data_IF_528482285176
#
_entry.id   IF_528482285176
#
_cell.length_a   1.000
_cell.length_b   1.000
_cell.length_c   1.000
_cell.angle_alpha   90.00
_cell.angle_beta   90.00
_cell.angle_gamma   90.00
#
_symmetry.space_group_name_H-M   'P 1'
#
loop_
_entity.id
_entity.type
_entity.pdbx_description
1 polymer ?
#
# COMPACT_ATOMS: atom_id res chain seq x y z
N UNK A 1 -42.02 -30.80 -61.02
CA UNK A 1 -41.83 -29.99 -59.91
C UNK A 1 -41.77 -30.13 -58.41
N UNK A 2 -41.36 -29.52 -58.25
CA UNK A 2 -40.76 -29.49 -56.63
C UNK A 2 -38.91 -29.18 -56.81
N UNK A 3 -37.98 -28.59 -56.24
CA UNK A 3 -38.04 -27.78 -55.18
C UNK A 3 -36.63 -26.96 -55.23
N UNK A 4 -37.26 -25.20 -55.32
CA UNK A 4 -36.21 -24.57 -54.59
C UNK A 4 -35.00 -24.48 -53.28
N UNK A 5 -34.10 -24.54 -53.18
CA UNK A 5 -33.51 -23.30 -52.22
C UNK A 5 -32.46 -22.97 -52.89
N UNK A 6 -31.16 -22.65 -52.23
CA UNK A 6 -31.02 -20.72 -52.19
C UNK A 6 -29.51 -20.19 -51.86
N UNK A 7 -29.32 -19.41 -52.11
CA UNK A 7 -27.52 -18.52 -51.69
C UNK A 7 -27.18 -18.98 -50.49
N UNK A 8 -25.87 -19.29 -50.60
CA UNK A 8 -25.49 -19.02 -49.68
C UNK A 8 -23.12 -18.46 -49.64
N UNK A 9 -22.85 -17.40 -50.10
CA UNK A 9 -21.47 -17.03 -50.57
C UNK A 9 -20.88 -17.57 -48.59
N UNK A 10 -19.95 -18.43 -49.02
CA UNK A 10 -19.04 -18.31 -48.25
C UNK A 10 -17.69 -17.25 -47.56
N UNK A 11 -18.02 -16.64 -46.32
CA UNK A 11 -17.37 -15.53 -46.21
C UNK A 11 -16.17 -16.25 -45.40
N UNK A 12 -14.47 -16.05 -45.81
CA UNK A 12 -13.36 -16.28 -44.93
C UNK A 12 -13.10 -15.54 -43.89
N UNK A 13 -13.98 -15.94 -42.71
CA UNK A 13 -13.26 -15.41 -41.45
C UNK A 13 -12.13 -15.46 -41.20
N UNK A 14 -10.95 -14.72 -41.58
CA UNK A 14 -9.85 -14.78 -41.07
C UNK A 14 -10.06 -14.73 -39.02
N UNK A 15 -9.22 -15.73 -38.63
CA UNK A 15 -9.32 -15.96 -37.05
C UNK A 15 -7.56 -15.20 -36.66
N UNK A 16 -8.56 -13.77 -35.68
CA UNK A 16 -7.11 -13.21 -35.52
C UNK A 16 -7.01 -14.01 -34.19
N UNK A 17 -6.31 -14.13 -34.12
CA UNK A 17 -5.39 -14.51 -32.56
C UNK A 17 -4.90 -13.07 -31.75
N UNK A 18 -5.97 -13.05 -31.05
CA UNK A 18 -5.47 -11.80 -29.90
C UNK A 18 -4.21 -12.75 -29.08
N UNK A 19 -3.34 -12.68 -28.94
CA UNK A 19 -2.24 -12.88 -27.67
C UNK A 19 -2.31 -11.93 -26.76
N UNK A 20 -3.34 -12.47 -25.48
CA UNK A 20 -3.70 -12.13 -24.77
C UNK A 20 -1.75 -12.11 -24.00
N UNK A 21 -1.32 -10.96 -23.30
CA UNK A 21 -0.31 -10.81 -22.28
C UNK A 21 -1.04 -10.39 -21.69
N UNK A 22 -0.97 -11.83 -20.64
CA UNK A 22 -0.99 -11.84 -19.14
C UNK A 22 -0.09 -11.22 -18.63
N UNK A 23 -0.20 -9.91 -18.29
CA UNK A 23 0.97 -9.19 -17.61
C UNK A 23 1.22 -9.93 -16.60
N UNK A 24 1.86 -10.48 -16.45
CA UNK A 24 2.19 -10.72 -14.22
C UNK A 24 2.39 -9.43 -13.76
N UNK A 25 1.12 -8.70 -13.13
CA UNK A 25 1.43 -7.94 -12.91
C UNK A 25 2.24 -8.22 -10.83
N UNK A 26 3.59 -7.57 -11.38
CA UNK A 26 4.76 -7.19 -10.34
C UNK A 26 3.78 -7.36 -9.62
N UNK A 27 4.71 -7.92 -8.05
CA UNK A 27 3.67 -7.12 -6.60
C UNK A 27 3.87 -5.45 -6.66
N UNK A 28 2.97 -4.70 -7.02
CA UNK A 28 3.46 -3.21 -6.51
C UNK A 28 4.72 -2.93 -5.45
N UNK A 29 5.79 -3.08 -6.18
CA UNK A 29 7.11 -2.73 -5.34
C UNK A 29 6.86 -1.78 -4.35
N UNK A 30 6.54 -2.25 -3.01
CA UNK A 30 6.98 -2.08 -1.53
C UNK A 30 7.94 -0.72 -1.68
N UNK A 31 7.72 0.27 -1.33
CA UNK A 31 8.96 1.09 -1.59
C UNK A 31 10.04 1.04 -0.30
N UNK A 32 9.91 -0.02 0.65
CA UNK A 32 10.90 -0.05 1.51
C UNK A 32 12.37 -0.05 0.71
N UNK A 33 13.32 1.29 1.62
CA UNK A 33 13.96 1.47 1.09
C UNK A 33 15.27 1.92 2.55
N UNK A 34 16.39 1.58 2.06
CA UNK A 34 17.28 1.96 3.44
C UNK A 34 17.39 4.22 2.98
N UNK A 35 17.22 4.53 4.27
CA UNK A 35 17.65 5.51 4.28
C UNK A 35 18.50 6.00 6.10
N UNK A 36 18.76 7.21 6.14
CA UNK A 36 19.39 7.74 7.15
C UNK A 36 18.52 8.92 7.76
N UNK A 37 18.09 8.34 9.12
CA UNK A 37 17.25 9.34 10.22
C UNK A 37 17.78 9.50 11.37
N UNK A 38 17.96 10.81 11.46
CA UNK A 38 19.12 11.02 12.32
C UNK A 38 20.66 10.87 12.61
N UNK A 39 20.95 10.24 11.77
CA UNK A 39 22.42 9.44 11.16
C UNK A 39 22.48 8.09 11.55
N UNK A 40 21.36 7.82 11.97
CA UNK A 40 21.43 6.04 11.66
C UNK A 40 20.55 5.24 10.26
N UNK A 41 21.37 4.16 10.19
CA UNK A 41 20.58 3.75 8.70
C UNK A 41 19.73 3.26 9.03
N UNK A 42 18.39 3.19 8.73
CA UNK A 42 16.65 2.50 8.81
C UNK A 42 16.05 2.16 8.04
N UNK A 43 15.03 1.22 7.76
CA UNK A 43 14.22 1.00 6.61
C UNK A 43 13.62 1.79 6.53
N UNK A 44 13.02 2.71 5.69
CA UNK A 44 12.31 3.64 5.16
C UNK A 44 10.92 3.56 4.31
N UNK A 45 10.24 4.18 4.26
CA UNK A 45 9.04 4.41 3.38
C UNK A 45 8.62 6.09 3.21
N UNK A 46 7.37 5.55 2.16
CA UNK A 46 6.64 7.07 2.31
C UNK A 46 5.07 7.12 2.64
N UNK A 47 4.83 8.09 3.64
CA UNK A 47 3.14 8.05 3.49
C UNK A 47 2.65 7.94 2.14
N UNK A 48 0.75 7.72 2.09
CA UNK A 48 0.48 7.53 1.26
C UNK A 48 -0.60 7.53 1.42
N UNK A 49 -1.68 7.84 0.35
CA UNK A 49 -3.08 7.28 0.56
C UNK A 49 -4.21 8.37 1.86
N UNK A 50 -3.57 9.52 1.38
CA UNK A 50 -4.44 10.24 2.35
C UNK A 50 -5.51 11.24 1.81
N UNK A 51 -6.41 11.75 2.11
CA UNK A 51 -7.19 12.40 0.86
C UNK A 51 -6.57 13.91 0.88
N UNK A 52 -6.37 15.01 -0.05
CA UNK A 52 -6.68 15.94 -0.19
C UNK A 52 -6.87 16.85 0.61
N UNK A 53 -5.78 18.12 1.34
CA UNK A 53 -6.62 19.05 2.68
C UNK A 53 -6.85 18.00 3.73
N UNK A 54 -6.12 16.59 3.62
CA UNK A 54 -6.63 15.72 5.37
C UNK A 54 -5.00 15.91 5.42
N UNK A 55 -4.53 15.01 6.50
CA UNK A 55 -3.39 14.61 7.13
C UNK A 55 -3.63 13.69 8.32
N UNK A 56 -2.39 12.51 8.14
CA UNK A 56 -2.07 11.15 8.76
C UNK A 56 -1.68 12.07 10.10
N UNK A 57 -2.30 11.35 11.28
CA UNK A 57 -2.11 11.95 12.75
C UNK A 57 -1.76 11.04 12.99
N UNK A 58 0.16 10.92 14.14
CA UNK A 58 0.97 10.09 14.47
C UNK A 58 0.25 9.67 15.68
N UNK A 59 -0.06 8.83 16.52
CA UNK A 59 -0.46 8.04 17.62
C UNK A 59 0.45 7.51 18.81
N UNK A 60 0.33 8.06 20.25
CA UNK A 60 1.11 7.41 21.29
C UNK A 60 1.28 5.58 21.79
N UNK A 61 -0.24 5.38 20.65
CA UNK A 61 -0.12 3.64 20.92
C UNK A 61 -1.28 3.15 19.62
N UNK A 62 -1.01 1.91 19.30
CA UNK A 62 -1.48 1.39 17.81
C UNK A 62 -3.23 1.61 17.71
N UNK A 63 -3.54 2.87 17.83
CA UNK A 63 -5.37 2.74 18.04
C UNK A 63 -5.50 4.13 17.65
N UNK A 64 -7.02 4.35 17.72
CA UNK A 64 -7.41 5.73 17.42
C UNK A 64 -8.00 6.33 18.02
N UNK A 65 -8.24 5.81 19.83
CA UNK A 65 -8.30 6.17 21.33
C UNK A 65 -7.06 6.43 21.66
N UNK A 66 -6.01 5.88 21.13
CA UNK A 66 -4.52 6.70 22.29
C UNK A 66 -4.18 8.49 21.27
N UNK A 67 -3.74 8.83 22.36
CA UNK A 67 -3.44 10.71 22.41
C UNK A 67 -2.82 10.78 20.60
N UNK A 68 -2.80 11.49 20.41
CA UNK A 68 -2.04 12.38 19.91
C UNK A 68 -0.36 12.56 19.96
N UNK A 69 0.15 12.33 19.25
CA UNK A 69 1.76 12.72 19.34
C UNK A 69 1.80 14.30 19.00
N UNK A 70 2.30 14.90 19.78
CA UNK A 70 2.14 16.27 19.52
C UNK A 70 3.40 16.83 18.46
N UNK A 71 2.27 17.93 17.40
CA UNK A 71 2.98 18.28 16.08
C UNK A 71 3.54 16.90 15.45
N UNK A 72 2.93 15.91 15.32
CA UNK A 72 3.34 14.46 14.61
C UNK A 72 1.86 13.97 13.64
N UNK A 73 1.83 15.53 12.93
CA UNK A 73 0.62 15.08 11.74
C UNK A 73 1.59 15.40 10.50
N UNK A 74 1.40 14.20 9.46
CA UNK A 74 2.31 13.92 8.15
C UNK A 74 1.30 13.95 7.04
N UNK A 75 2.31 13.89 6.17
CA UNK A 75 1.38 14.28 4.82
C UNK A 75 1.90 12.88 3.53
N UNK A 76 1.22 13.05 2.56
CA UNK A 76 1.45 12.63 1.11
C UNK A 76 3.03 12.75 1.25
N UNK A 77 3.74 11.79 0.74
CA UNK A 77 5.49 11.81 0.56
C UNK A 77 6.30 12.41 1.67
N UNK A 78 5.52 12.50 3.06
CA UNK A 78 6.68 12.64 3.99
C UNK A 78 7.19 11.07 3.72
N UNK A 79 8.83 11.28 4.59
CA UNK A 79 9.87 9.96 4.21
C UNK A 79 9.70 9.45 5.85
N UNK A 80 9.34 8.45 6.19
CA UNK A 80 9.39 8.05 7.70
C UNK A 80 10.15 6.46 7.99
N UNK A 81 10.84 6.66 8.69
CA UNK A 81 11.47 5.73 9.54
C UNK A 81 11.12 4.45 9.95
N UNK A 82 10.97 3.27 9.52
CA UNK A 82 10.44 2.07 9.99
C UNK A 82 10.78 1.42 11.61
N UNK A 83 10.51 1.75 12.45
CA UNK A 83 10.95 0.77 13.89
C UNK A 83 10.74 -0.92 13.87
N UNK A 84 9.34 -0.82 14.28
CA UNK A 84 8.68 -2.13 14.56
C UNK A 84 7.41 -2.19 14.27
N UNK A 85 6.76 -3.25 14.26
CA UNK A 85 5.04 -3.66 13.87
C UNK A 85 4.62 -3.83 14.78
N UNK A 86 2.97 -3.53 15.07
CA UNK A 86 1.90 -4.71 15.86
C UNK A 86 0.85 -4.61 15.25
N UNK A 87 -0.40 -4.82 15.80
CA UNK A 87 -2.12 -5.03 15.51
C UNK A 87 -2.25 -4.16 16.26
N UNK A 88 -3.19 -3.32 15.90
CA UNK A 88 -4.29 -2.31 16.61
C UNK A 88 -5.62 -1.94 15.86
N UNK A 89 -6.27 -0.81 16.41
CA UNK A 89 -7.18 -0.80 15.50
C UNK A 89 -7.29 -1.13 14.21
N UNK A 90 -8.31 -1.07 13.38
CA UNK A 90 -8.44 -0.98 11.92
C UNK A 90 -7.98 0.73 11.30
N UNK A 91 -7.61 0.67 10.03
CA UNK A 91 -7.20 1.88 9.53
C UNK A 91 -9.37 2.58 9.41
N UNK A 92 -8.82 3.54 9.05
CA UNK A 92 -10.01 4.74 9.21
C UNK A 92 -11.07 4.01 7.75
N UNK A 93 -10.24 4.14 6.85
CA UNK A 93 -10.62 3.87 5.68
C UNK A 93 -10.87 2.21 5.13
N UNK A 94 -10.21 1.91 6.10
CA UNK A 94 -10.34 0.24 5.87
C UNK A 94 -10.22 -0.90 7.41
N UNK A 95 -11.12 -0.51 8.14
CA UNK A 95 -11.45 -1.10 9.16
C UNK A 95 -10.37 -2.86 9.93
N UNK A 96 -11.05 -3.24 8.63
CA UNK A 96 -10.02 -4.61 8.86
C UNK A 96 -8.48 -4.68 8.83
N UNK A 97 -7.89 -3.53 8.34
CA UNK A 97 -6.21 -3.62 8.31
C UNK A 97 -6.05 -3.23 9.51
N UNK A 98 -5.50 -3.82 10.44
CA UNK A 98 -4.75 -3.71 11.52
C UNK A 98 -3.40 -3.69 12.18
N UNK A 99 -2.27 -3.50 11.30
CA UNK A 99 -1.29 -3.06 11.51
C UNK A 99 -0.77 -1.70 11.33
N UNK A 100 -0.18 -2.12 12.30
CA UNK A 100 0.61 -0.27 12.61
C UNK A 100 1.70 -0.28 13.08
N UNK A 101 2.48 0.53 12.14
CA UNK A 101 4.16 1.02 12.50
C UNK A 101 4.38 1.68 13.54
N UNK A 102 5.28 1.37 14.43
CA UNK A 102 6.03 2.63 15.15
C UNK A 102 7.08 2.99 14.28
N UNK A 103 6.88 4.43 14.02
CA UNK A 103 7.70 4.97 13.34
C UNK A 103 8.18 6.27 13.51
N UNK A 104 9.60 6.72 13.24
CA UNK A 104 11.01 7.48 13.61
C UNK A 104 10.87 8.42 12.72
N UNK A 105 10.80 10.31 13.27
CA UNK A 105 10.99 11.01 12.31
C UNK A 105 12.61 11.46 12.83
N UNK A 106 13.31 10.90 13.89
CA UNK A 106 14.40 11.21 13.86
C UNK A 106 14.37 12.15 15.42
N UNK A 107 13.95 13.26 15.50
CA UNK A 107 12.96 13.96 16.53
C UNK A 107 11.87 13.55 17.58
N UNK A 108 11.21 12.41 17.07
CA UNK A 108 9.71 11.92 17.38
C UNK A 108 9.60 10.24 16.95
N UNK A 109 8.89 10.24 17.67
CA UNK A 109 8.61 8.77 16.99
C UNK A 109 7.07 8.51 17.20
N UNK A 110 5.93 7.25 16.74
CA UNK A 110 4.78 7.56 17.20
C UNK A 110 4.31 6.57 16.09
N UNK A 111 2.87 5.78 16.62
CA UNK A 111 2.70 4.75 16.19
C UNK A 111 1.47 5.66 14.68
N UNK A 112 1.74 4.88 13.34
CA UNK A 112 0.35 5.17 12.54
C UNK A 112 0.18 3.96 11.94
N UNK A 113 -1.31 4.08 11.24
CA UNK A 113 -1.76 2.55 10.49
C UNK A 113 -0.97 2.01 9.31
N UNK A 114 -0.38 1.01 9.01
CA UNK A 114 0.59 1.01 8.18
C UNK A 114 -0.55 0.80 6.36
N UNK A 115 -1.55 1.03 6.93
CA UNK A 115 -2.75 1.17 5.59
C UNK A 115 -2.47 2.45 4.58
N UNK A 116 -1.59 3.57 5.44
CA UNK A 116 -1.20 4.86 4.92
C UNK A 116 0.17 4.93 4.47
N UNK A 117 1.17 4.28 4.43
CA UNK A 117 2.43 3.96 4.01
C UNK A 117 2.56 3.43 2.71
N UNK A 118 4.00 3.54 2.30
CA UNK A 118 4.13 2.60 1.20
C UNK A 118 4.47 1.47 1.15
N UNK A 119 4.24 0.68 2.26
CA UNK A 119 5.35 -0.34 2.69
C UNK A 119 4.88 -1.72 1.39
N UNK A 120 4.09 -1.73 1.26
CA UNK A 120 3.30 -2.90 0.55
C UNK A 120 2.61 -3.64 0.83
N UNK A 121 2.57 -5.10 0.50
CA UNK A 121 2.22 -6.24 1.65
C UNK A 121 2.58 -6.40 2.51
N UNK A 122 2.06 -6.85 3.52
CA UNK A 122 2.33 -7.47 5.43
C UNK A 122 3.20 -9.01 5.22
N UNK A 123 3.07 -9.65 4.14
CA UNK A 123 3.41 -11.13 4.20
C UNK A 123 5.11 -10.46 3.80
N UNK A 124 5.42 -9.57 2.59
CA UNK A 124 6.93 -8.94 2.58
C UNK A 124 7.05 -8.41 3.37
N UNK A 125 6.66 -7.07 3.97
CA UNK A 125 7.78 -6.55 5.22
C UNK A 125 7.56 -6.72 6.63
N UNK A 126 6.50 -7.63 6.91
CA UNK A 126 6.67 -8.78 8.27
C UNK A 126 8.09 -9.48 8.50
N UNK A 127 9.19 -9.84 7.47
CA UNK A 127 10.56 -10.42 7.19
C UNK A 127 11.34 -9.32 7.32
N UNK A 128 10.96 -7.85 7.13
CA UNK A 128 11.77 -7.37 6.79
C UNK A 128 12.21 -6.37 8.10
N UNK A 129 10.82 -6.49 8.76
CA UNK A 129 10.84 -5.02 10.06
C UNK A 129 10.39 -6.64 11.18
N UNK A 130 10.92 -5.81 12.64
CA UNK A 130 10.58 -6.96 13.37
C UNK A 130 9.29 -6.46 14.13
N UNK A 131 8.77 -7.07 15.04
CA UNK A 131 7.22 -7.08 15.57
C UNK A 131 7.91 -6.46 16.91
N UNK A 132 6.85 -5.26 17.18
CA UNK A 132 6.79 -4.57 18.91
C UNK A 132 6.00 -5.73 19.22
#
# INVERSE_FOLDING_TARGET
MTLRPRRTGALITALATAAAVLGLATPANAAIHRCSISGDMTNCTTVTGIDPGSWLQMRTGPGYGYANVPHGTLLNGDEVGLTCWTTGDGAADNPNYRYWMLIDLGVRSGYVNDWYLNTGNPSVWQQQIRQC
#
